data_IF_971637026888
#
_entry.id   IF_971637026888
#
_cell.length_a   1.000
_cell.length_b   1.000
_cell.length_c   1.000
_cell.angle_alpha   90.00
_cell.angle_beta   90.00
_cell.angle_gamma   90.00
#
_symmetry.space_group_name_H-M   'P 1'
#
loop_
_entity.id
_entity.type
_entity.pdbx_description
1 polymer ?
#
# COMPACT_ATOMS: atom_id res chain seq x y z
N UNK A 1 72.80 -11.10 7.20
CA UNK A 1 71.27 -10.36 7.76
C UNK A 1 70.45 -10.89 6.51
N UNK A 2 70.70 -10.89 5.72
CA UNK A 2 69.26 -12.15 4.35
C UNK A 2 68.54 -13.01 4.78
N UNK A 3 69.49 -13.53 5.30
CA UNK A 3 68.76 -15.07 5.67
C UNK A 3 67.61 -15.26 5.99
N UNK A 4 67.10 -14.14 7.36
CA UNK A 4 66.24 -14.36 7.89
C UNK A 4 64.71 -13.47 7.50
N UNK A 5 64.76 -12.53 5.75
CA UNK A 5 64.32 -11.68 5.55
C UNK A 5 63.87 -12.77 4.22
N UNK A 6 64.37 -13.89 3.59
CA UNK A 6 63.67 -14.82 3.04
C UNK A 6 63.18 -16.21 3.96
N UNK A 7 63.74 -16.35 5.04
CA UNK A 7 62.91 -17.33 6.00
C UNK A 7 61.44 -16.96 6.02
N UNK A 8 61.31 -15.23 6.70
CA UNK A 8 60.06 -14.84 6.96
C UNK A 8 58.95 -14.99 5.82
N UNK A 9 58.97 -14.73 4.45
CA UNK A 9 59.08 -14.71 3.30
C UNK A 9 58.14 -16.26 2.92
N UNK A 10 59.24 -17.38 3.16
CA UNK A 10 58.53 -18.25 2.75
C UNK A 10 57.53 -19.05 3.63
N UNK A 11 57.72 -18.63 5.39
CA UNK A 11 56.83 -19.05 6.14
C UNK A 11 55.25 -18.24 5.73
N UNK A 12 55.32 -17.37 5.43
CA UNK A 12 53.91 -16.11 5.11
C UNK A 12 53.44 -16.57 3.87
N UNK A 13 54.10 -17.58 2.62
CA UNK A 13 53.65 -17.94 1.60
C UNK A 13 52.94 -19.52 1.94
N UNK A 14 53.81 -20.19 2.79
CA UNK A 14 53.46 -21.43 3.54
C UNK A 14 51.74 -21.17 4.17
N UNK A 15 51.59 -20.20 4.92
CA UNK A 15 50.46 -19.77 5.08
C UNK A 15 49.11 -19.41 4.81
N UNK A 16 49.83 -18.84 3.52
CA UNK A 16 48.75 -18.90 2.16
C UNK A 16 47.78 -19.89 1.74
N UNK A 17 49.05 -21.19 1.09
CA UNK A 17 48.92 -21.71 1.05
C UNK A 17 48.19 -22.92 2.39
N UNK A 18 48.52 -22.96 3.12
CA UNK A 18 47.60 -23.86 3.83
C UNK A 18 45.91 -23.23 4.16
N UNK A 19 46.10 -22.29 3.86
CA UNK A 19 44.60 -21.62 4.08
C UNK A 19 43.38 -22.01 2.90
N UNK A 20 43.34 -23.17 2.90
CA UNK A 20 42.32 -23.95 1.95
C UNK A 20 40.63 -22.70 1.85
N UNK A 21 40.61 -21.88 0.95
CA UNK A 21 39.57 -20.93 0.44
C UNK A 21 38.62 -22.06 0.02
N UNK A 22 37.64 -22.84 0.72
CA UNK A 22 36.96 -23.22 0.58
C UNK A 22 35.81 -22.38 -0.26
N UNK A 23 35.72 -22.65 -1.61
CA UNK A 23 34.83 -21.60 -2.37
C UNK A 23 33.11 -22.23 -2.97
N UNK A 24 32.71 -21.45 -2.64
CA UNK A 24 31.21 -22.17 -3.30
C UNK A 24 30.93 -23.19 -4.47
N UNK A 25 30.63 -23.81 -4.70
CA UNK A 25 31.17 -24.85 -5.91
C UNK A 25 29.29 -24.56 -6.47
N UNK A 26 29.79 -24.02 -7.80
CA UNK A 26 29.35 -23.99 -8.88
C UNK A 26 27.45 -24.97 -8.71
N UNK A 27 27.84 -26.03 -8.45
CA UNK A 27 26.39 -26.86 -8.64
C UNK A 27 25.71 -26.72 -6.82
N UNK A 28 26.29 -25.82 -6.25
CA UNK A 28 25.42 -25.88 -4.95
C UNK A 28 24.82 -24.30 -4.88
N UNK A 29 25.57 -23.77 -5.91
CA UNK A 29 24.72 -22.38 -6.09
C UNK A 29 23.43 -22.96 -7.29
N UNK A 30 23.68 -23.49 -8.30
CA UNK A 30 22.99 -24.06 -9.21
C UNK A 30 21.50 -24.83 -8.46
N UNK A 31 21.45 -25.69 -7.49
CA UNK A 31 20.53 -26.33 -6.60
C UNK A 31 19.79 -25.43 -6.08
N UNK A 32 20.28 -24.29 -5.43
CA UNK A 32 19.70 -23.52 -4.68
C UNK A 32 18.92 -22.36 -5.73
N UNK A 33 19.46 -21.88 -7.00
CA UNK A 33 18.53 -21.15 -7.82
C UNK A 33 17.40 -21.44 -8.00
N UNK A 34 17.62 -23.02 -8.57
CA UNK A 34 17.07 -24.06 -9.04
C UNK A 34 15.28 -23.60 -7.77
N UNK A 35 15.50 -23.79 -6.49
CA UNK A 35 14.93 -24.34 -5.38
C UNK A 35 14.15 -22.78 -5.22
N UNK A 36 14.48 -21.71 -5.48
CA UNK A 36 14.45 -20.32 -5.01
C UNK A 36 13.09 -20.32 -6.51
N UNK A 37 13.52 -20.88 -7.56
CA UNK A 37 12.66 -20.33 -8.90
C UNK A 37 11.27 -21.39 -8.78
N UNK A 38 11.25 -22.46 -8.14
CA UNK A 38 10.19 -23.19 -7.78
C UNK A 38 9.27 -22.83 -6.73
N UNK A 39 9.68 -22.17 -5.71
CA UNK A 39 9.03 -21.59 -4.28
C UNK A 39 8.57 -19.99 -5.57
N UNK A 40 9.57 -19.02 -6.00
CA UNK A 40 9.26 -17.61 -6.86
C UNK A 40 7.97 -17.94 -7.18
N UNK A 41 7.78 -19.04 -8.11
CA UNK A 41 7.03 -19.43 -9.56
C UNK A 41 5.52 -19.50 -8.73
N UNK A 42 5.51 -20.37 -7.43
CA UNK A 42 3.87 -20.39 -6.90
C UNK A 42 3.94 -19.43 -5.73
N UNK A 43 5.06 -18.75 -5.24
CA UNK A 43 4.91 -17.53 -4.08
C UNK A 43 4.51 -16.26 -5.05
N UNK A 44 4.53 -15.26 -6.02
CA UNK A 44 4.50 -14.52 -6.84
C UNK A 44 3.10 -14.29 -7.53
N UNK A 45 2.15 -15.63 -7.67
CA UNK A 45 0.46 -15.33 -8.45
C UNK A 45 -0.16 -15.32 -6.73
N UNK A 46 0.30 -15.99 -5.65
CA UNK A 46 -0.51 -15.92 -4.60
C UNK A 46 -0.26 -14.02 -3.91
N UNK A 47 0.70 -13.68 -3.52
CA UNK A 47 1.16 -12.63 -3.07
C UNK A 47 0.65 -11.76 -3.84
N UNK A 48 0.45 -11.55 -4.84
CA UNK A 48 -0.44 -10.48 -5.73
C UNK A 48 -2.12 -10.48 -5.84
N UNK A 49 -2.57 -11.19 -5.45
CA UNK A 49 -3.98 -11.48 -4.91
C UNK A 49 -4.23 -11.24 -3.51
N UNK A 50 -3.08 -11.56 -3.06
CA UNK A 50 -3.32 -10.39 -1.26
C UNK A 50 -3.04 -9.78 -1.12
N UNK A 51 -2.24 -9.02 -2.17
CA UNK A 51 -2.08 -7.31 -2.21
C UNK A 51 -3.14 -6.69 -2.85
N UNK A 52 -3.78 -7.34 -3.99
CA UNK A 52 -5.31 -6.63 -4.47
C UNK A 52 -6.26 -6.70 -3.42
N UNK A 53 -6.39 -7.94 -2.77
CA UNK A 53 -7.30 -7.47 -1.28
C UNK A 53 -7.60 -7.42 -0.08
N UNK A 54 -5.97 -6.82 -0.08
CA UNK A 54 -5.73 -6.25 1.12
C UNK A 54 -5.70 -4.22 0.31
N UNK A 55 -5.55 -4.13 -0.44
CA UNK A 55 -6.12 -2.68 -1.19
C UNK A 55 -7.42 -2.29 -1.25
N UNK A 56 -8.31 -3.18 -1.94
CA UNK A 56 -9.45 -3.44 -1.23
C UNK A 56 -10.31 -2.92 -0.08
N UNK A 57 -9.27 -3.64 0.86
CA UNK A 57 -9.79 -4.11 2.39
C UNK A 57 -9.34 -2.09 2.64
N UNK A 58 -8.30 -1.47 2.34
CA UNK A 58 -8.16 -0.58 2.74
C UNK A 58 -8.86 0.71 1.96
N UNK A 59 -9.69 0.52 0.86
CA UNK A 59 -10.38 1.59 0.36
C UNK A 59 -11.72 1.71 0.87
N UNK A 60 -12.42 0.21 1.47
CA UNK A 60 -13.30 0.38 2.36
C UNK A 60 -12.88 0.82 3.78
N UNK A 61 -11.91 0.97 4.29
CA UNK A 61 -12.05 1.01 5.88
C UNK A 61 -11.52 2.94 5.19
N UNK A 62 -11.39 3.24 4.45
CA UNK A 62 -11.01 4.84 4.10
C UNK A 62 -12.59 5.30 3.84
N UNK A 63 -14.06 4.63 2.99
CA UNK A 63 -15.38 4.38 3.22
C UNK A 63 -15.92 4.62 4.48
N UNK A 64 -15.71 3.96 5.61
CA UNK A 64 -15.86 3.55 6.94
C UNK A 64 -15.49 4.89 7.55
N UNK A 65 -14.54 5.66 7.37
CA UNK A 65 -13.51 6.61 8.21
C UNK A 65 -14.64 7.86 7.89
N UNK A 66 -14.87 7.84 6.20
CA UNK A 66 -15.66 9.11 5.60
C UNK A 66 -16.89 8.91 5.99
N UNK A 67 -17.70 8.25 5.93
CA UNK A 67 -18.85 8.25 6.75
C UNK A 67 -19.03 8.37 8.08
N UNK A 68 -18.25 8.03 8.83
CA UNK A 68 -17.95 8.31 9.86
C UNK A 68 -17.36 10.31 10.44
N UNK A 69 -16.74 10.70 9.81
CA UNK A 69 -16.49 11.89 9.80
C UNK A 69 -17.27 12.41 9.32
N UNK A 70 -18.39 12.31 8.09
CA UNK A 70 -19.19 12.87 7.46
C UNK A 70 -20.45 13.33 8.31
N UNK A 71 -20.65 12.00 9.06
CA UNK A 71 -22.10 11.97 10.49
C UNK A 71 -21.80 12.97 11.12
N UNK A 72 -20.95 12.40 11.62
CA UNK A 72 -20.26 13.64 12.80
C UNK A 72 -20.41 15.35 12.24
N UNK A 73 -19.66 15.49 11.56
CA UNK A 73 -19.88 16.79 10.75
C UNK A 73 -21.44 17.28 10.70
N UNK A 74 -21.91 16.71 9.91
CA UNK A 74 -23.40 17.14 9.98
C UNK A 74 -24.06 17.09 10.90
N UNK A 75 -23.76 16.35 12.19
CA UNK A 75 -24.69 16.19 13.51
C UNK A 75 -24.18 17.57 13.96
N UNK A 76 -22.89 18.33 13.80
CA UNK A 76 -22.54 19.30 14.60
C UNK A 76 -22.74 20.47 13.73
N UNK A 77 -22.86 20.71 13.04
CA UNK A 77 -22.98 22.26 11.56
C UNK A 77 -23.93 21.83 10.85
N UNK A 78 -25.00 21.28 10.90
CA UNK A 78 -26.00 20.84 10.45
C UNK A 78 -25.73 21.10 8.77
N UNK A 79 -24.98 20.66 8.12
CA UNK A 79 -24.92 20.96 6.64
C UNK A 79 -24.20 19.91 5.92
N UNK A 80 -24.61 19.88 5.20
CA UNK A 80 -23.90 18.84 4.25
C UNK A 80 -22.86 19.30 3.74
N UNK A 81 -21.75 18.34 4.05
CA UNK A 81 -20.25 18.62 3.47
C UNK A 81 -20.01 18.37 1.80
N UNK A 82 -19.56 19.77 1.53
CA UNK A 82 -18.71 19.47 -0.12
C UNK A 82 -17.70 19.22 -0.09
N UNK A 83 -17.38 17.98 -0.15
CA UNK A 83 -15.51 17.98 -0.49
C UNK A 83 -14.72 17.28 -1.70
N UNK A 84 -13.91 17.09 -2.31
CA UNK A 84 -12.99 16.21 -2.74
C UNK A 84 -11.76 16.60 -2.48
N UNK A 85 -11.42 15.06 -2.51
CA UNK A 85 -9.45 14.56 -1.58
C UNK A 85 -9.04 14.37 -2.82
N UNK A 86 -7.91 14.87 -2.83
CA UNK A 86 -6.84 14.94 -4.01
C UNK A 86 -5.39 14.34 -3.10
N UNK A 87 -5.12 13.32 -3.32
CA UNK A 87 -3.07 13.06 -3.21
C UNK A 87 -2.43 13.69 -4.18
N UNK A 88 -1.29 14.56 -3.67
CA UNK A 88 -0.20 14.91 -4.71
C UNK A 88 0.86 13.75 -4.48
N UNK A 89 0.96 13.55 -6.17
CA UNK A 89 1.73 12.37 -6.60
C UNK A 89 2.83 12.58 -6.74
N UNK A 90 3.39 13.90 -6.01
CA UNK A 90 5.15 14.11 -5.57
C UNK A 90 5.59 13.82 -4.17
N UNK A 91 4.32 14.43 -3.16
CA UNK A 91 4.52 14.37 -1.38
C UNK A 91 3.95 13.22 -1.07
N UNK A 92 2.93 13.06 -2.22
CA UNK A 92 2.25 11.41 -1.12
C UNK A 92 1.00 12.13 -0.12
N UNK A 93 1.12 13.58 -0.18
CA UNK A 93 0.51 14.76 0.89
C UNK A 93 -1.38 14.73 0.27
N UNK A 94 -2.00 13.96 1.30
CA UNK A 94 -3.50 13.74 1.44
C UNK A 94 -4.29 15.85 1.43
N UNK A 95 -4.46 16.41 0.00
CA UNK A 95 -5.05 17.47 0.40
C UNK A 95 -6.77 17.22 -0.24
N UNK A 96 -7.57 18.77 -0.37
CA UNK A 96 -8.36 18.24 -0.74
C UNK A 96 -9.14 19.97 -1.14
N UNK A 97 -10.41 20.00 -0.99
CA UNK A 97 -11.35 21.04 -1.86
C UNK A 97 -12.71 20.93 -0.62
N UNK A 98 -12.94 22.40 -0.31
CA UNK A 98 -14.24 22.36 0.40
C UNK A 98 -14.21 22.35 1.99
N UNK A 99 -14.77 21.41 2.25
CA UNK A 99 -14.93 21.45 3.39
C UNK A 99 -14.22 20.21 4.06
N UNK A 100 -13.10 19.60 3.27
CA UNK A 100 -12.21 18.53 3.67
C UNK A 100 -11.21 19.03 4.90
N UNK A 101 -10.26 20.28 5.01
CA UNK A 101 -10.19 20.61 5.84
C UNK A 101 -10.85 20.63 7.32
N UNK A 102 -12.03 20.87 7.30
CA UNK A 102 -13.12 20.64 8.31
C UNK A 102 -13.38 18.49 9.13
N UNK A 103 -13.23 18.06 7.93
CA UNK A 103 -13.90 16.80 7.61
C UNK A 103 -12.14 15.99 8.52
N UNK A 104 -11.34 16.44 8.41
CA UNK A 104 -9.84 16.13 8.83
C UNK A 104 -10.39 15.76 10.23
N UNK A 105 -10.77 17.14 11.17
CA UNK A 105 -10.74 16.88 12.39
C UNK A 105 -11.68 15.89 12.92
N UNK A 106 -12.60 15.32 11.99
CA UNK A 106 -13.42 14.43 12.03
C UNK A 106 -12.83 12.94 11.55
N UNK A 107 -11.33 12.98 11.60
CA UNK A 107 -11.03 11.79 11.47
C UNK A 107 -11.19 11.22 9.74
N UNK A 108 -11.13 11.96 8.48
CA UNK A 108 -11.40 11.51 7.64
C UNK A 108 -10.01 11.54 7.22
N UNK A 109 -9.86 10.71 6.51
CA UNK A 109 -8.78 10.25 5.85
C UNK A 109 -8.56 9.08 4.07
N UNK A 110 -7.69 9.21 3.43
CA UNK A 110 -7.08 8.68 2.52
C UNK A 110 -5.57 8.10 2.04
N UNK A 111 -6.45 6.57 1.90
CA UNK A 111 -4.99 5.64 1.71
C UNK A 111 -4.41 6.18 0.27
N UNK A 112 -3.50 5.83 0.28
CA UNK A 112 -2.21 5.84 -1.54
C UNK A 112 -3.36 4.53 -2.45
N UNK A 113 -4.06 3.44 -1.43
CA UNK A 113 -5.16 2.46 -2.26
C UNK A 113 -6.28 2.92 -3.43
N UNK A 114 -6.45 4.26 -2.49
CA UNK A 114 -7.24 4.98 -2.97
C UNK A 114 -7.20 6.22 -4.20
N UNK A 115 -7.99 5.36 -5.01
CA UNK A 115 -7.62 7.00 -6.54
C UNK A 115 -7.93 7.66 -5.82
N UNK A 116 -6.71 9.00 -6.16
CA UNK A 116 -6.97 10.37 -5.94
C UNK A 116 -8.25 10.88 -6.94
N UNK A 117 -9.13 11.42 -5.83
CA UNK A 117 -10.00 12.36 -6.08
C UNK A 117 -11.31 11.60 -6.41
N UNK A 118 -11.50 10.01 -6.05
CA UNK A 118 -12.43 9.20 -6.47
C UNK A 118 -13.43 9.17 -5.32
N UNK A 119 -12.33 9.92 -4.49
CA UNK A 119 -13.39 9.61 -3.06
C UNK A 119 -14.28 10.95 -3.19
N UNK A 120 -15.79 10.66 -3.20
CA UNK A 120 -16.51 11.66 -3.49
C UNK A 120 -18.01 11.16 -2.18
N UNK A 121 -18.99 12.63 -2.25
CA UNK A 121 -19.81 12.22 -1.76
C UNK A 121 -21.41 12.51 -2.95
N UNK A 122 -21.83 11.78 -2.59
CA UNK A 122 -23.16 12.27 -3.73
C UNK A 122 -24.27 12.68 -2.87
N UNK A 123 -24.75 13.35 -3.98
CA UNK A 123 -25.83 14.15 -3.38
C UNK A 123 -26.98 14.01 -2.35
N UNK A 124 -26.59 15.25 -1.34
CA UNK A 124 -27.65 14.63 -0.26
C UNK A 124 -28.17 15.63 0.26
N UNK A 125 -29.63 15.42 0.60
CA UNK A 125 -30.26 16.48 1.44
C UNK A 125 -30.09 16.33 2.85
N UNK A 126 -29.75 15.03 4.12
CA UNK A 126 -30.11 14.90 4.91
C UNK A 126 -28.64 14.01 5.36
N UNK A 127 -28.36 14.01 6.85
CA UNK A 127 -27.11 12.86 7.36
C UNK A 127 -27.78 11.55 6.91
N UNK A 128 -28.84 11.45 6.65
CA UNK A 128 -29.75 9.62 6.62
C UNK A 128 -29.76 9.49 5.35
N UNK A 129 -29.36 10.49 4.24
CA UNK A 129 -29.35 9.75 2.83
C UNK A 129 -28.75 10.15 2.51
N UNK A 130 -27.25 9.88 2.11
CA UNK A 130 -26.15 10.03 1.13
C UNK A 130 -25.46 8.75 0.94
N UNK A 131 -24.76 9.14 -0.32
CA UNK A 131 -23.79 8.10 -0.88
C UNK A 131 -22.55 7.90 -0.85
N UNK A 132 -20.90 7.72 -0.38
CA UNK A 132 -19.83 7.75 -0.54
C UNK A 132 -19.60 6.68 -1.38
N UNK A 133 -18.54 7.00 -2.37
CA UNK A 133 -18.30 6.34 -3.25
C UNK A 133 -16.40 6.45 -3.38
N UNK A 134 -15.66 5.61 -3.58
CA UNK A 134 -14.34 5.25 -3.61
C UNK A 134 -14.30 4.24 -4.69
N UNK A 135 -12.79 4.80 -5.37
CA UNK A 135 -12.22 3.75 -6.26
C UNK A 135 -10.86 3.39 -5.54
N UNK A 136 -10.56 1.80 -6.17
CA UNK A 136 -9.30 1.81 -5.98
C UNK A 136 -8.05 1.77 -7.04
N UNK A 137 -6.96 2.42 -6.76
CA UNK A 137 -6.26 2.87 -7.49
C UNK A 137 -5.47 1.97 -8.25
N UNK A 138 -5.39 2.13 -9.41
CA UNK A 138 -4.34 1.37 -10.50
C UNK A 138 -5.67 0.07 -10.86
N UNK A 139 -6.88 0.64 -10.72
CA UNK A 139 -8.12 -0.21 -11.16
C UNK A 139 -8.48 -0.05 -12.50
N UNK A 140 -9.01 -0.22 -13.48
CA UNK A 140 -9.66 -0.42 -14.66
C UNK A 140 -11.25 0.46 -14.21
N UNK A 141 -11.74 1.56 -14.75
CA UNK A 141 -12.84 2.50 -14.02
C UNK A 141 -13.99 1.71 -14.41
N UNK A 142 -14.20 1.04 -14.90
CA UNK A 142 -15.58 -0.30 -14.57
C UNK A 142 -15.35 -1.26 -13.66
N UNK A 143 -14.38 -1.07 -13.00
CA UNK A 143 -14.02 -2.27 -11.62
C UNK A 143 -13.56 -1.05 -10.53
N UNK A 144 -13.85 -2.04 -9.15
CA UNK A 144 -12.67 -1.43 -8.10
C UNK A 144 -13.25 -0.01 -7.38
N UNK A 145 -14.80 -0.26 -7.90
CA UNK A 145 -15.65 1.05 -7.28
C UNK A 145 -16.38 0.58 -5.80
N UNK A 146 -16.40 0.89 -4.74
CA UNK A 146 -17.22 0.85 -3.72
C UNK A 146 -18.10 2.16 -2.92
N UNK A 147 -18.67 1.73 -2.45
CA UNK A 147 -19.79 2.35 -1.90
C UNK A 147 -20.24 2.25 -0.46
N UNK A 148 -20.60 3.75 0.06
CA UNK A 148 -21.59 3.04 1.85
C UNK A 148 -22.04 4.11 1.39
N UNK A 149 -23.37 3.36 2.11
CA UNK A 149 -25.00 4.51 2.69
C UNK A 149 -24.97 5.28 3.93
N UNK A 150 -25.15 5.61 4.73
CA UNK A 150 -25.59 6.35 5.74
C UNK A 150 -26.35 4.66 6.49
N UNK A 151 -27.38 3.84 5.81
CA UNK A 151 -27.30 2.71 6.76
C UNK A 151 -26.75 1.83 6.63
N UNK A 152 -26.23 1.65 5.72
CA UNK A 152 -25.54 0.01 5.29
C UNK A 152 -23.88 0.06 5.24
N UNK A 153 -23.58 -1.37 5.52
CA UNK A 153 -22.33 -1.48 5.07
C UNK A 153 -21.68 -1.29 3.79
N UNK A 154 -20.06 -1.27 3.74
CA UNK A 154 -19.32 -1.08 2.67
C UNK A 154 -19.77 -2.12 1.40
N UNK A 155 -20.53 -1.62 0.35
CA UNK A 155 -21.15 -2.52 -1.14
C UNK A 155 -20.04 -2.10 -2.12
N UNK A 156 -19.73 -3.66 -2.68
CA UNK A 156 -19.13 -3.38 -4.23
C UNK A 156 -20.21 -2.19 -5.38
N UNK A 157 -19.36 -0.93 -6.27
CA UNK A 157 -19.87 -0.53 -7.02
C UNK A 157 -19.80 1.03 -6.73
N UNK A 158 -20.43 1.54 -7.61
CA UNK A 158 -20.61 3.43 -7.19
C UNK A 158 -21.88 3.36 -6.53
N UNK A 159 -22.27 4.43 -5.92
CA UNK A 159 -23.30 5.44 -5.46
C UNK A 159 -24.20 5.27 -6.83
N UNK A 160 -25.36 4.24 -6.61
CA UNK A 160 -26.67 4.28 -7.01
C UNK A 160 -27.33 5.99 -7.70
#
# INVERSE_FOLDING_TARGET
MLSRITAAAAARYKAIQEKEEKGFTLIELLVVVIIIGVLAAIAIPIYIGVQESAKDSAVKSDLTNAKIAVTSFYTENSKTPTFTVTRDATSGDVTGTGDFDALKAYGLTLSKDTESGSLTFGSSTDADDFCLQAHRDGKDASEGWFSITAGDGVTDGKCS
#
